data_IF_079994756771
#
_entry.id   IF_079994756771
#
_cell.length_a   1.000
_cell.length_b   1.000
_cell.length_c   1.000
_cell.angle_alpha   90.00
_cell.angle_beta   90.00
_cell.angle_gamma   90.00
#
_symmetry.space_group_name_H-M   'P 1'
#
loop_
_entity.id
_entity.type
_entity.pdbx_description
1 polymer ?
#
# COMPACT_ATOMS: atom_id res chain seq x y z
N UNK A 1 -71.26 24.37 -39.89
CA UNK A 1 -70.47 23.36 -40.19
C UNK A 1 -69.23 24.03 -39.26
N UNK A 2 -68.68 23.12 -37.97
CA UNK A 2 -68.17 23.57 -36.58
C UNK A 2 -66.65 22.88 -36.97
N UNK A 3 -65.25 24.13 -37.33
CA UNK A 3 -64.56 23.25 -37.37
C UNK A 3 -63.74 22.81 -36.04
N UNK A 4 -63.28 21.82 -35.58
CA UNK A 4 -62.90 21.66 -34.40
C UNK A 4 -60.99 21.44 -34.16
N UNK A 5 -60.09 22.47 -33.38
CA UNK A 5 -59.40 22.95 -33.74
C UNK A 5 -58.69 21.53 -32.50
N UNK A 6 -57.72 20.67 -32.60
CA UNK A 6 -56.74 20.03 -31.94
C UNK A 6 -55.85 20.66 -31.46
N UNK A 7 -55.43 21.06 -30.12
CA UNK A 7 -54.08 21.36 -29.87
C UNK A 7 -53.30 20.23 -29.41
N UNK A 8 -52.73 19.65 -30.07
CA UNK A 8 -51.57 18.60 -29.81
C UNK A 8 -49.93 19.45 -28.72
N UNK A 9 -50.78 18.93 -27.17
CA UNK A 9 -49.56 19.48 -26.34
C UNK A 9 -48.12 18.77 -26.42
N UNK A 10 -47.16 19.50 -26.68
CA UNK A 10 -45.89 19.02 -26.75
C UNK A 10 -45.21 18.83 -25.07
N UNK A 11 -45.05 17.78 -24.92
CA UNK A 11 -44.43 16.94 -23.78
C UNK A 11 -43.16 17.11 -23.94
N UNK A 12 -42.48 18.36 -23.29
CA UNK A 12 -41.26 18.10 -23.36
C UNK A 12 -40.59 17.70 -21.93
N UNK A 13 -39.65 16.49 -22.16
CA UNK A 13 -39.10 15.86 -21.34
C UNK A 13 -37.85 16.18 -21.11
N UNK A 14 -37.66 17.12 -19.60
CA UNK A 14 -36.65 17.57 -19.26
C UNK A 14 -35.50 16.42 -19.39
N UNK A 15 -34.63 16.25 -19.98
CA UNK A 15 -33.59 15.23 -19.12
C UNK A 15 -32.46 15.73 -18.39
N UNK A 16 -33.01 15.65 -17.25
CA UNK A 16 -32.05 16.26 -15.89
C UNK A 16 -30.26 15.15 -16.27
N UNK A 17 -29.24 15.98 -16.47
CA UNK A 17 -28.27 15.02 -16.74
C UNK A 17 -27.92 14.34 -15.14
N UNK A 18 -28.10 12.74 -15.50
CA UNK A 18 -27.74 11.81 -14.50
C UNK A 18 -26.29 12.64 -13.89
N UNK A 19 -26.35 13.12 -12.65
CA UNK A 19 -25.34 13.30 -11.82
C UNK A 19 -24.59 11.51 -11.28
N UNK A 20 -23.38 11.30 -12.30
CA UNK A 20 -22.48 9.95 -12.17
C UNK A 20 -21.94 9.78 -10.59
N UNK A 21 -22.43 9.67 -9.81
CA UNK A 21 -21.64 9.56 -8.21
C UNK A 21 -20.70 8.50 -8.76
N UNK A 22 -19.09 8.81 -8.41
CA UNK A 22 -18.05 7.91 -8.82
C UNK A 22 -18.70 7.02 -8.04
N UNK A 23 -17.96 5.49 -8.20
CA UNK A 23 -18.19 4.11 -7.58
C UNK A 23 -17.45 4.20 -5.92
N UNK A 24 -18.27 4.05 -5.27
CA UNK A 24 -17.22 4.35 -3.94
C UNK A 24 -16.17 3.35 -3.93
N UNK A 25 -15.06 3.83 -4.13
CA UNK A 25 -14.06 3.50 -4.28
C UNK A 25 -13.51 2.69 -2.56
N UNK A 26 -13.09 1.41 -2.75
CA UNK A 26 -13.07 0.73 -0.93
C UNK A 26 -11.82 1.93 -0.34
N UNK A 27 -12.43 2.56 1.24
CA UNK A 27 -11.07 2.93 1.73
C UNK A 27 -10.96 4.18 1.20
N UNK A 28 -11.84 4.89 0.57
CA UNK A 28 -11.77 6.62 0.40
C UNK A 28 -13.06 6.91 -0.27
N UNK A 29 -13.74 7.66 0.50
CA UNK A 29 -14.67 8.14 0.82
C UNK A 29 -14.45 10.05 0.49
N UNK A 30 -15.18 10.80 0.40
CA UNK A 30 -15.34 12.24 -0.07
C UNK A 30 -14.49 13.17 1.12
N UNK A 31 -14.34 12.70 2.03
CA UNK A 31 -13.47 12.89 3.30
C UNK A 31 -12.21 12.82 4.01
N UNK A 32 -12.06 11.06 3.70
CA UNK A 32 -10.56 10.22 3.93
C UNK A 32 -10.14 9.52 3.13
N UNK A 33 -8.82 9.00 3.34
CA UNK A 33 -8.11 7.79 2.59
C UNK A 33 -7.50 6.76 3.68
N UNK A 34 -8.17 5.71 3.66
CA UNK A 34 -7.60 4.75 4.61
C UNK A 34 -6.64 4.15 4.21
N UNK A 35 -5.39 4.10 5.13
CA UNK A 35 -3.91 3.30 4.53
C UNK A 35 -4.17 2.72 5.82
N UNK A 36 -3.35 1.07 5.88
CA UNK A 36 -3.05 0.25 6.55
C UNK A 36 -1.78 -0.01 6.13
N UNK A 37 -0.85 -0.48 7.35
CA UNK A 37 0.30 -0.88 7.53
C UNK A 37 0.46 -2.46 8.56
N UNK A 38 1.31 -2.90 8.09
CA UNK A 38 2.18 -3.66 9.70
C UNK A 38 2.97 -3.59 9.76
N UNK A 39 3.56 -3.29 11.10
CA UNK A 39 5.22 -2.74 11.49
C UNK A 39 5.73 -3.89 12.44
N UNK A 40 7.08 -3.89 12.93
CA UNK A 40 7.28 -4.75 14.06
C UNK A 40 7.12 -3.45 15.41
N UNK A 41 6.74 -3.16 16.07
CA UNK A 41 6.46 -2.23 16.83
C UNK A 41 7.16 -2.96 18.35
N UNK A 42 6.70 -4.46 18.74
CA UNK A 42 7.20 -5.01 19.36
C UNK A 42 8.46 -6.55 18.63
N UNK A 43 8.99 -7.26 19.60
CA UNK A 43 9.84 -8.06 19.34
C UNK A 43 11.09 -7.62 19.04
N UNK A 44 11.82 -8.67 18.33
CA UNK A 44 13.26 -8.34 18.87
C UNK A 44 13.84 -7.54 17.64
N UNK A 45 12.86 -7.06 16.21
CA UNK A 45 13.07 -6.19 15.49
C UNK A 45 12.56 -4.91 15.86
N UNK A 46 11.85 -4.34 16.78
CA UNK A 46 11.14 -3.25 17.35
C UNK A 46 11.56 -1.55 16.83
N UNK A 47 13.27 -1.77 16.93
CA UNK A 47 13.92 -0.97 16.51
C UNK A 47 13.22 -0.32 14.98
N UNK A 48 12.92 -1.33 14.36
CA UNK A 48 12.11 -0.90 12.91
C UNK A 48 10.95 -0.10 13.10
N UNK A 49 10.28 -0.30 14.21
CA UNK A 49 9.04 0.71 14.43
C UNK A 49 9.42 2.22 14.54
N UNK A 50 10.36 2.75 14.56
CA UNK A 50 10.82 3.55 13.95
C UNK A 50 10.16 4.39 12.57
N UNK A 51 10.21 3.42 11.72
CA UNK A 51 9.80 3.70 10.43
C UNK A 51 8.28 4.18 10.62
N UNK A 52 7.19 3.60 10.94
CA UNK A 52 5.86 3.25 11.15
C UNK A 52 5.66 4.73 11.63
N UNK A 53 6.41 4.92 12.90
CA UNK A 53 6.03 6.10 13.77
C UNK A 53 6.32 7.34 12.76
N UNK A 54 7.65 7.56 11.86
CA UNK A 54 8.23 8.43 11.07
C UNK A 54 6.96 8.85 10.12
N UNK A 55 6.59 7.38 9.49
CA UNK A 55 5.19 8.09 8.45
C UNK A 55 4.23 8.60 9.19
N UNK A 56 3.56 8.02 10.06
CA UNK A 56 2.65 8.68 10.96
C UNK A 56 2.52 10.05 11.51
N UNK A 57 4.01 10.22 11.89
CA UNK A 57 3.95 12.03 11.60
C UNK A 57 3.99 12.38 10.57
N UNK A 58 4.47 12.57 9.58
CA UNK A 58 4.09 12.78 8.48
C UNK A 58 2.62 12.94 7.70
N UNK A 59 2.10 11.58 8.17
CA UNK A 59 0.83 11.88 7.40
C UNK A 59 -0.12 12.69 8.84
N UNK A 60 -0.21 12.62 9.88
CA UNK A 60 -0.54 13.85 10.40
C UNK A 60 -0.44 15.21 10.35
N UNK A 61 1.03 15.64 10.15
CA UNK A 61 1.36 17.07 9.36
C UNK A 61 0.87 17.41 8.15
N UNK A 62 0.60 16.42 7.23
CA UNK A 62 -0.37 16.15 6.09
C UNK A 62 -1.76 16.55 6.49
N UNK A 63 -1.98 16.09 7.19
CA UNK A 63 -3.54 16.27 7.57
C UNK A 63 -3.91 17.32 7.82
N UNK A 64 -3.06 18.39 9.17
CA UNK A 64 -3.16 19.52 9.43
C UNK A 64 -3.07 20.56 8.63
N UNK A 65 -2.26 20.61 7.48
CA UNK A 65 -2.38 21.11 6.01
C UNK A 65 -3.27 20.79 5.30
N UNK A 66 -4.36 20.05 5.47
CA UNK A 66 -5.68 19.95 4.67
C UNK A 66 -5.94 18.56 4.04
N UNK A 67 -4.77 18.22 3.87
CA UNK A 67 -4.79 16.35 3.95
C UNK A 67 -4.73 16.16 2.05
N UNK A 68 -5.08 15.32 1.39
CA UNK A 68 -5.30 15.32 -0.11
C UNK A 68 -6.30 15.40 -0.37
N UNK A 69 -6.49 16.90 -1.52
CA UNK A 69 -7.59 17.06 -2.02
C UNK A 69 -8.54 17.29 -0.83
N UNK A 70 -8.14 17.68 0.45
CA UNK A 70 -9.39 18.08 1.21
C UNK A 70 -10.05 16.69 1.91
N UNK A 71 -9.47 15.67 1.81
CA UNK A 71 -9.29 14.01 2.23
C UNK A 71 -8.40 14.09 3.01
N UNK A 72 -8.94 13.77 4.28
CA UNK A 72 -7.50 13.13 5.26
C UNK A 72 -7.02 12.11 5.05
N UNK A 73 -5.82 11.84 5.79
CA UNK A 73 -5.14 10.07 5.35
C UNK A 73 -5.63 9.54 7.00
N UNK A 74 -6.48 8.51 7.01
CA UNK A 74 -6.49 7.63 8.57
C UNK A 74 -5.59 6.49 7.88
N UNK A 75 -4.31 6.42 8.70
CA UNK A 75 -3.26 5.93 8.58
C UNK A 75 -3.85 4.64 9.88
N UNK A 76 -3.59 3.47 9.47
CA UNK A 76 -3.77 2.60 10.34
C UNK A 76 -2.79 1.50 10.64
N UNK A 77 -1.69 1.52 11.26
CA UNK A 77 -0.52 1.00 11.23
C UNK A 77 -0.35 -0.04 12.36
N UNK A 78 -0.92 -1.22 12.30
CA UNK A 78 -0.52 -2.77 13.11
C UNK A 78 0.47 -3.30 13.22
N UNK A 79 1.10 -3.89 15.01
CA UNK A 79 1.91 -4.17 15.33
C UNK A 79 2.17 -5.78 15.13
N UNK A 80 2.73 -6.23 14.09
CA UNK A 80 2.95 -7.55 13.69
C UNK A 80 4.27 -8.26 14.71
N UNK A 81 5.38 -7.81 15.40
CA UNK A 81 5.94 -8.45 16.26
C UNK A 81 7.28 -8.98 15.50
N UNK A 82 6.78 -8.52 13.89
CA UNK A 82 7.66 -8.94 13.08
C UNK A 82 7.77 -11.04 12.79
N UNK A 83 6.46 -10.66 13.05
CA UNK A 83 6.29 -12.38 12.70
C UNK A 83 5.17 -12.82 11.21
N UNK A 84 5.65 -13.47 10.34
CA UNK A 84 4.69 -13.89 9.19
C UNK A 84 3.19 -13.91 9.71
N UNK A 85 2.52 -14.97 10.56
CA UNK A 85 1.22 -15.20 10.86
C UNK A 85 0.99 -14.45 11.25
N UNK A 86 1.28 -13.19 12.28
CA UNK A 86 0.92 -12.12 12.89
C UNK A 86 0.40 -11.02 11.59
N UNK A 87 1.79 -10.85 10.97
CA UNK A 87 1.29 -10.04 9.43
C UNK A 87 0.11 -10.37 8.89
N UNK A 88 -0.10 -11.70 8.53
CA UNK A 88 -1.22 -11.72 8.24
C UNK A 88 -2.48 -11.81 8.58
N UNK A 89 -2.74 -12.43 10.02
CA UNK A 89 -3.77 -11.77 10.70
C UNK A 89 -4.14 -9.95 10.89
N UNK A 90 -3.05 -9.36 11.43
CA UNK A 90 -3.17 -7.96 11.01
C UNK A 90 -3.46 -7.38 9.83
N UNK A 91 -2.63 -7.95 8.44
CA UNK A 91 -3.40 -7.66 7.19
C UNK A 91 -5.05 -8.11 6.91
N UNK A 92 -5.24 -9.42 7.28
CA UNK A 92 -6.52 -9.24 7.09
C UNK A 92 -7.62 -8.63 7.88
N UNK A 93 -7.54 -7.91 9.23
CA UNK A 93 -8.40 -6.85 9.60
C UNK A 93 -8.14 -5.52 9.55
N UNK A 94 -6.92 -5.27 8.63
CA UNK A 94 -6.92 -3.80 8.14
C UNK A 94 -7.93 -3.87 6.79
N UNK A 95 -7.83 -5.29 6.20
CA UNK A 95 -8.39 -5.29 4.67
C UNK A 95 -10.31 -5.66 5.28
N UNK A 96 -10.79 -6.69 5.95
CA UNK A 96 -11.92 -6.89 6.30
C UNK A 96 -12.74 -6.11 7.41
N UNK A 97 -12.11 -5.91 8.15
CA UNK A 97 -12.57 -4.88 9.68
C UNK A 97 -12.41 -3.19 9.33
N UNK A 98 -10.93 -2.99 8.94
CA UNK A 98 -10.52 -1.63 8.81
C UNK A 98 -11.16 -1.32 7.30
N UNK A 99 -11.41 -1.45 6.86
CA UNK A 99 -11.51 -1.52 4.89
C UNK A 99 -10.53 -0.53 4.67
N UNK A 100 -9.21 -0.91 4.58
CA UNK A 100 -8.31 0.16 3.92
C UNK A 100 -8.23 0.00 2.40
N UNK A 101 -7.92 1.23 1.66
CA UNK A 101 -7.74 1.06 0.23
C UNK A 101 -6.25 0.27 -0.40
N UNK A 102 -5.47 0.42 0.65
CA UNK A 102 -4.40 0.10 0.28
C UNK A 102 -3.37 -0.19 1.45
N UNK A 103 -2.25 -1.55 1.55
CA UNK A 103 -1.24 -1.58 2.42
C UNK A 103 0.38 -0.69 2.01
N UNK A 104 0.42 -0.37 2.83
CA UNK A 104 1.55 0.79 2.67
C UNK A 104 3.19 0.55 3.52
N UNK A 105 4.11 0.33 3.15
CA UNK A 105 5.14 0.89 3.52
C UNK A 105 5.57 -0.42 4.25
N UNK A 106 5.11 -1.96 4.17
CA UNK A 106 5.15 -3.12 5.33
C UNK A 106 6.46 -3.60 5.04
N UNK A 107 6.91 -4.03 6.22
CA UNK A 107 8.26 -4.66 6.66
C UNK A 107 8.60 -5.63 6.52
N UNK A 108 9.66 -6.48 5.81
CA UNK A 108 10.50 -7.48 5.61
C UNK A 108 9.64 -8.55 4.89
N UNK A 109 10.47 -9.21 3.96
CA UNK A 109 10.85 -9.81 2.81
C UNK A 109 9.26 -11.19 2.95
N UNK A 110 9.61 -12.19 4.13
CA UNK A 110 9.11 -13.20 4.29
C UNK A 110 7.44 -12.35 4.23
N UNK A 111 7.23 -11.73 5.12
CA UNK A 111 6.10 -11.01 5.82
C UNK A 111 5.03 -10.66 4.58
N UNK A 112 5.48 -9.70 3.54
CA UNK A 112 5.06 -9.03 2.20
C UNK A 112 4.98 -10.25 1.68
N UNK A 113 5.41 -11.26 1.54
CA UNK A 113 5.06 -12.83 0.91
C UNK A 113 4.18 -12.97 1.03
N UNK A 114 3.99 -13.41 2.56
CA UNK A 114 2.95 -14.00 3.39
C UNK A 114 1.28 -13.81 2.91
N UNK A 115 1.32 -12.11 2.56
CA UNK A 115 0.07 -11.16 2.65
C UNK A 115 -0.05 -11.14 0.75
N UNK A 116 0.99 -11.11 -0.03
CA UNK A 116 0.86 -10.67 -1.59
C UNK A 116 -0.42 -11.61 -2.34
N UNK A 117 -0.61 -13.14 -2.22
CA UNK A 117 -1.87 -13.15 -2.82
C UNK A 117 -3.16 -13.54 -2.13
N UNK A 118 -3.22 -12.92 -0.97
CA UNK A 118 -4.58 -12.50 -0.02
C UNK A 118 -4.12 -11.09 -1.10
N UNK A 119 -3.90 -10.24 -1.00
CA UNK A 119 -3.76 -9.36 -1.22
C UNK A 119 -4.14 -8.92 -2.95
N UNK A 120 -3.38 -9.83 -3.42
CA UNK A 120 -3.99 -9.62 -5.17
C UNK A 120 -5.67 -10.10 -4.86
N UNK A 121 -5.61 -11.40 -4.44
CA UNK A 121 -6.80 -12.27 -4.65
C UNK A 121 -8.19 -11.16 -4.20
N UNK A 122 -7.88 -9.68 -3.69
CA UNK A 122 -8.74 -9.04 -2.68
C UNK A 122 -8.62 -7.43 -3.40
N UNK A 123 -7.45 -7.69 -4.59
CA UNK A 123 -7.28 -6.32 -5.44
C UNK A 123 -7.20 -5.02 -5.11
N UNK A 124 -6.33 -5.28 -3.62
CA UNK A 124 -5.54 -3.91 -2.62
C UNK A 124 -4.03 -4.06 -3.21
N UNK A 125 -4.06 -2.67 -3.24
CA UNK A 125 -2.62 -2.43 -3.82
C UNK A 125 -1.41 -2.61 -2.81
N UNK A 126 -0.14 -3.28 -2.42
CA UNK A 126 0.45 -3.16 -1.91
C UNK A 126 2.11 -2.51 -1.61
N UNK A 127 1.93 -1.07 -1.46
CA UNK A 127 2.80 -0.21 -2.22
C UNK A 127 3.74 0.42 -1.25
N UNK A 128 5.13 0.58 -1.71
CA UNK A 128 6.57 0.84 -1.10
C UNK A 128 6.89 -0.22 -0.07
N UNK A 129 6.82 -1.44 -0.67
CA UNK A 129 7.39 -2.42 0.68
C UNK A 129 8.73 -2.13 1.44
N UNK A 130 8.47 -2.37 2.25
CA UNK A 130 9.79 -1.96 3.00
C UNK A 130 10.76 -3.51 2.97
N UNK A 131 11.13 -3.90 2.25
CA UNK A 131 12.02 -5.06 1.75
C UNK A 131 12.90 -4.76 0.15
N UNK A 132 14.24 -5.33 -0.05
CA UNK A 132 14.83 -5.01 -0.72
C UNK A 132 14.92 -6.32 -1.75
N UNK A 133 13.89 -7.31 -1.27
CA UNK A 133 13.97 -8.33 -2.29
C UNK A 133 13.33 -7.96 -3.50
N UNK A 134 14.08 -8.14 -4.66
CA UNK A 134 14.08 -7.74 -5.84
C UNK A 134 12.96 -8.65 -6.52
N UNK A 135 12.33 -10.13 -6.27
CA UNK A 135 11.37 -10.30 -6.45
C UNK A 135 9.43 -9.75 -6.26
N UNK A 136 9.58 -8.73 -5.50
CA UNK A 136 8.57 -7.70 -5.72
C UNK A 136 8.49 -7.07 -6.99
N UNK A 137 9.63 -6.48 -7.53
CA UNK A 137 9.72 -5.83 -8.88
C UNK A 137 8.82 -7.29 -9.98
N UNK A 138 8.61 -8.17 -9.40
CA UNK A 138 8.14 -8.90 -10.69
C UNK A 138 6.58 -9.00 -11.29
N UNK A 139 6.31 -8.37 -12.28
CA UNK A 139 4.75 -7.44 -12.50
C UNK A 139 3.78 -8.95 -12.19
N UNK A 140 4.50 -9.78 -12.95
CA UNK A 140 3.95 -11.36 -12.88
C UNK A 140 3.42 -12.16 -12.52
N UNK A 141 4.38 -11.52 -11.13
CA UNK A 141 4.24 -12.91 -9.76
C UNK A 141 3.70 -12.03 -8.78
N UNK A 142 3.95 -10.56 -8.72
CA UNK A 142 3.21 -9.53 -7.56
C UNK A 142 2.94 -8.40 -8.30
N UNK A 143 1.54 -8.48 -9.13
CA UNK A 143 0.85 -7.45 -9.86
C UNK A 143 0.65 -6.47 -9.32
N UNK A 144 0.10 -6.58 -7.93
CA UNK A 144 -0.42 -5.10 -6.80
C UNK A 144 0.81 -4.96 -6.26
N UNK A 145 1.72 -5.46 -6.45
CA UNK A 145 2.94 -4.99 -5.20
C UNK A 145 4.50 -3.59 -6.31
N UNK A 146 4.67 -2.87 -5.26
CA UNK A 146 5.66 -2.11 -5.59
C UNK A 146 6.59 -2.25 -4.76
N UNK A 147 7.94 -2.38 -5.26
CA UNK A 147 9.31 -1.93 -4.34
C UNK A 147 9.31 -0.56 -4.13
N UNK A 148 9.94 -0.14 -3.01
CA UNK A 148 9.91 1.57 -2.68
C UNK A 148 11.44 2.14 -1.89
N UNK A 149 11.10 1.85 -0.80
CA UNK A 149 11.71 2.09 0.41
C UNK A 149 13.35 2.07 0.15
N UNK A 150 13.85 0.82 -0.32
CA UNK A 150 15.15 0.86 -0.41
C UNK A 150 15.67 0.12 -1.97
N UNK A 151 17.02 0.26 -2.29
CA UNK A 151 17.82 -0.41 -3.21
C UNK A 151 17.37 -1.85 -2.57
N UNK A 152 17.88 -2.93 -4.30
CA UNK A 152 17.47 -3.87 -4.25
C UNK A 152 18.60 -4.95 -3.57
N UNK A 153 18.33 -5.30 -2.66
CA UNK A 153 19.83 -6.44 -2.17
C UNK A 153 20.72 -7.13 -2.56
N UNK A 154 20.19 -7.48 -4.24
CA UNK A 154 21.32 -7.94 -4.96
C UNK A 154 22.32 -6.11 -5.70
N UNK A 155 21.57 -5.12 -5.79
CA UNK A 155 22.72 -4.22 -6.15
C UNK A 155 23.59 -3.71 -4.72
N UNK A 156 22.81 -3.48 -3.94
CA UNK A 156 23.64 -3.68 -2.82
C UNK A 156 24.56 -4.11 -2.33
N UNK A 157 24.47 -5.63 -2.35
CA UNK A 157 25.71 -7.04 -2.00
C UNK A 157 26.95 -6.35 -3.59
N UNK A 158 26.31 -6.00 -4.80
CA UNK A 158 27.32 -5.88 -5.79
C UNK A 158 28.35 -4.91 -5.44
N UNK A 159 27.24 -3.94 -4.72
CA UNK A 159 28.48 -2.25 -4.26
C UNK A 159 29.16 -2.76 -3.52
N UNK A 160 29.18 -3.34 -2.16
CA UNK A 160 29.81 -3.79 -1.17
C UNK A 160 31.14 -4.98 -1.76
N UNK A 161 30.77 -5.81 -2.67
CA UNK A 161 31.84 -6.73 -3.03
C UNK A 161 32.74 -5.60 -4.05
N UNK A 162 32.17 -4.95 -4.70
CA UNK A 162 33.17 -3.53 -5.59
C UNK A 162 34.07 -2.87 -4.78
N UNK A 163 33.46 -2.32 -4.22
CA UNK A 163 34.31 -1.74 -2.89
C UNK A 163 35.19 -2.60 -2.06
N UNK A 164 34.74 -3.69 -1.45
CA UNK A 164 35.91 -4.30 -0.61
C UNK A 164 36.94 -4.89 -1.43
N UNK A 165 36.05 -5.54 -2.94
CA UNK A 165 37.50 -5.76 -4.11
C UNK A 165 38.35 -4.74 -4.59
N UNK A 166 38.05 -3.13 -4.60
CA UNK A 166 38.92 -2.40 -4.96
C UNK A 166 39.94 -1.88 -3.77
N UNK A 167 39.48 -2.14 -2.66
CA UNK A 167 40.40 -2.15 -1.52
C UNK A 167 41.42 -3.61 -1.37
N UNK A 168 41.19 -4.55 -1.37
CA UNK A 168 41.87 -5.79 -1.36
C UNK A 168 41.19 -6.76 -2.59
N UNK A 169 42.10 -7.19 -3.42
CA UNK A 169 41.70 -7.81 -4.64
C UNK A 169 41.71 -9.04 -4.17
N UNK A 170 42.22 -9.73 -2.78
CA UNK A 170 42.05 -11.12 -2.09
C UNK A 170 40.94 -10.70 -0.84
N UNK A 171 40.37 -10.23 -0.77
CA UNK A 171 39.05 -10.36 -0.29
C UNK A 171 38.46 -11.33 -0.29
N UNK A 172 37.75 -11.65 1.36
CA UNK A 172 36.97 -13.31 1.84
C UNK A 172 35.95 -13.16 2.37
N UNK A 173 34.58 -13.23 1.39
CA UNK A 173 33.72 -12.63 1.81
C UNK A 173 32.80 -14.00 2.84
N UNK A 174 31.94 -13.55 4.17
CA UNK A 174 31.47 -14.74 4.57
C UNK A 174 30.08 -13.59 4.90
N UNK A 175 28.61 -14.10 4.53
CA UNK A 175 27.20 -13.36 4.40
C UNK A 175 26.49 -14.35 5.61
N UNK A 176 26.12 -13.07 6.40
CA UNK A 176 25.06 -13.68 7.50
C UNK A 176 23.69 -13.42 6.99
N UNK A 177 22.78 -13.96 6.62
CA UNK A 177 21.02 -13.53 6.12
C UNK A 177 20.39 -14.66 6.77
N UNK A 178 18.86 -13.95 6.65
CA UNK A 178 17.95 -14.14 6.99
C UNK A 178 17.44 -15.53 6.27
N UNK A 179 16.86 -16.57 6.86
CA UNK A 179 16.72 -17.55 5.44
C UNK A 179 14.72 -17.76 5.46
N UNK A 180 14.71 -16.24 4.19
CA UNK A 180 13.38 -15.82 3.63
C UNK A 180 13.51 -15.37 2.07
N UNK A 181 14.10 -16.50 1.49
CA UNK A 181 13.93 -15.96 0.05
C UNK A 181 15.87 -15.52 -0.66
#
# INVERSE_FOLDING_TARGET
MRKAFGALGAISFLLLPAVSFPAEMRGITSTEIRIGQTMPYSGPVSAFGALGKGEAGYFRMLNEHGGINGRKINFISLDDSYAPPKTVEQTRRLVESDEVALIFSSIGTAHNTAIAKYLQGKNIPQLFLASGASKFGDIAQFPQATMGVQAPFRYEARLYARYALAKNPNARFAVISQNDD
#
